data_IF_405449800779
#
_entry.id   IF_405449800779
#
_cell.length_a   1.000
_cell.length_b   1.000
_cell.length_c   1.000
_cell.angle_alpha   90.00
_cell.angle_beta   90.00
_cell.angle_gamma   90.00
#
_symmetry.space_group_name_H-M   'P 1'
#
loop_
_entity.id
_entity.type
_entity.pdbx_description
1 polymer ?
#
# COMPACT_ATOMS: atom_id res chain seq x y z
N UNK A 1 19.87 -11.85 4.02
CA UNK A 1 19.08 -12.46 3.06
C UNK A 1 17.63 -11.34 2.72
N UNK A 2 18.33 -10.87 1.23
CA UNK A 2 17.18 -9.85 0.93
C UNK A 2 15.54 -10.20 0.59
N UNK A 3 15.03 -9.85 1.30
CA UNK A 3 13.44 -10.66 0.79
C UNK A 3 13.05 -9.70 -0.62
N UNK A 4 13.43 -10.08 -1.83
CA UNK A 4 13.22 -9.00 -2.62
C UNK A 4 11.57 -9.96 -3.50
N UNK A 5 10.95 -10.47 -2.69
CA UNK A 5 9.92 -11.40 -3.22
C UNK A 5 8.72 -10.07 -2.37
N UNK A 6 8.18 -8.58 -3.00
CA UNK A 6 7.69 -7.92 -1.99
C UNK A 6 6.51 -7.54 -2.88
N UNK A 7 6.60 -5.92 -3.76
CA UNK A 7 5.34 -5.84 -4.39
C UNK A 7 5.49 -6.48 -6.08
N UNK A 8 6.89 -6.33 -6.75
CA UNK A 8 7.00 -6.81 -8.11
C UNK A 8 6.25 -8.08 -8.28
N UNK A 9 7.10 -8.89 -7.38
CA UNK A 9 6.32 -10.67 -7.56
C UNK A 9 5.06 -10.71 -7.74
N UNK A 10 4.06 -9.60 -6.78
CA UNK A 10 2.77 -9.82 -6.69
C UNK A 10 1.93 -9.22 -7.86
N UNK A 11 2.84 -8.42 -8.08
CA UNK A 11 2.57 -6.95 -9.21
C UNK A 11 2.13 -7.52 -10.44
N UNK A 12 3.36 -8.87 -10.67
CA UNK A 12 3.50 -10.02 -11.66
C UNK A 12 2.23 -11.08 -11.58
N UNK A 13 1.91 -11.19 -10.56
CA UNK A 13 0.81 -12.23 -9.93
C UNK A 13 -0.29 -11.58 -10.45
N UNK A 14 -0.87 -10.45 -9.99
CA UNK A 14 -2.12 -9.24 -9.97
C UNK A 14 -2.56 -8.73 -11.70
N UNK A 15 -2.24 -9.82 -12.81
CA UNK A 15 -2.33 -9.29 -14.33
C UNK A 15 -3.37 -8.78 -14.72
N UNK A 16 -3.16 -7.49 -14.86
CA UNK A 16 -4.15 -6.23 -15.33
C UNK A 16 -4.90 -5.82 -13.95
N UNK A 17 -4.86 -6.55 -12.76
CA UNK A 17 -5.74 -5.27 -11.83
C UNK A 17 -5.28 -4.27 -11.05
N UNK A 18 -3.98 -4.23 -11.47
CA UNK A 18 -2.89 -2.91 -10.77
C UNK A 18 -3.75 -1.57 -11.52
N UNK A 19 -4.20 -0.58 -10.34
CA UNK A 19 -4.78 0.34 -11.23
C UNK A 19 -3.59 0.98 -12.17
N UNK A 20 -3.93 1.46 -13.04
CA UNK A 20 -2.57 2.55 -14.24
C UNK A 20 -2.34 4.07 -13.51
N UNK A 21 -3.10 4.32 -12.76
CA UNK A 21 -2.78 5.23 -11.73
C UNK A 21 -1.66 5.24 -10.11
N UNK A 22 -1.69 3.65 -9.74
CA UNK A 22 -1.33 3.53 -8.84
C UNK A 22 0.54 3.82 -8.81
N UNK A 23 1.36 4.64 -8.00
CA UNK A 23 2.42 4.87 -8.14
C UNK A 23 3.24 3.52 -7.97
N UNK A 24 4.76 3.29 -8.30
CA UNK A 24 5.88 2.59 -7.83
C UNK A 24 6.56 3.08 -6.66
N UNK A 25 6.40 3.00 -5.95
CA UNK A 25 6.92 3.15 -4.60
C UNK A 25 8.49 2.75 -4.13
N UNK A 26 9.40 3.51 -3.84
CA UNK A 26 10.44 3.01 -3.27
C UNK A 26 10.83 2.23 -2.15
N UNK A 27 10.65 0.88 -2.43
CA UNK A 27 10.49 0.18 -1.31
C UNK A 27 11.99 -0.20 -0.37
N UNK A 28 12.71 0.14 -1.18
CA UNK A 28 14.34 0.13 -0.63
C UNK A 28 14.59 1.71 -0.16
N UNK A 29 14.40 2.47 -0.32
CA UNK A 29 14.06 4.59 0.39
C UNK A 29 13.11 4.14 1.63
N UNK A 30 11.88 3.33 1.51
CA UNK A 30 11.25 2.96 2.47
C UNK A 30 11.80 2.19 3.48
N UNK A 31 12.79 0.97 3.41
CA UNK A 31 13.04 0.31 4.09
C UNK A 31 14.66 1.03 4.94
N UNK A 32 15.03 1.88 4.17
CA UNK A 32 16.12 2.93 5.21
C UNK A 32 15.62 3.74 5.86
N UNK A 33 14.35 4.40 5.67
CA UNK A 33 13.75 5.13 6.43
C UNK A 33 13.34 4.47 7.95
N UNK A 34 12.91 3.43 7.78
CA UNK A 34 12.33 2.48 8.87
C UNK A 34 13.09 1.81 9.38
N UNK A 35 14.48 1.91 9.08
CA UNK A 35 16.06 1.32 9.77
C UNK A 35 16.71 2.64 10.83
N UNK A 36 16.25 3.70 10.01
CA UNK A 36 17.02 5.19 10.37
C UNK A 36 16.17 5.70 11.76
N UNK A 37 14.61 5.28 11.71
CA UNK A 37 13.95 5.61 12.43
C UNK A 37 13.24 4.58 13.82
N UNK A 38 14.20 3.48 13.36
CA UNK A 38 13.48 2.23 13.95
C UNK A 38 14.64 2.13 15.79
N UNK A 39 13.91 2.78 16.89
CA UNK A 39 14.82 2.99 17.75
C UNK A 39 14.73 1.80 18.63
N UNK A 40 14.88 0.58 18.15
CA UNK A 40 15.70 -0.28 18.46
C UNK A 40 17.35 -0.59 18.07
N UNK A 41 17.91 -0.86 19.13
CA UNK A 41 19.75 -0.98 19.21
C UNK A 41 20.30 -2.55 18.86
N UNK A 42 19.43 -3.71 19.06
CA UNK A 42 19.18 -4.63 19.03
C UNK A 42 19.15 -5.43 17.02
N UNK A 43 20.07 -6.06 16.48
CA UNK A 43 19.93 -6.13 15.14
C UNK A 43 18.48 -7.48 14.87
N UNK A 44 18.37 -8.08 15.53
CA UNK A 44 17.01 -9.38 15.60
C UNK A 44 15.97 -8.08 15.25
N UNK A 45 15.81 -6.99 16.31
CA UNK A 45 14.56 -6.12 16.36
C UNK A 45 14.79 -5.41 15.25
N UNK A 46 15.35 -4.55 15.08
CA UNK A 46 15.69 -3.50 13.57
C UNK A 46 15.43 -4.57 12.49
N UNK A 47 15.35 -5.80 12.21
CA UNK A 47 15.28 -6.74 11.43
C UNK A 47 13.82 -6.86 11.07
N UNK A 48 13.40 -7.10 12.40
CA UNK A 48 11.71 -7.73 12.64
C UNK A 48 10.70 -6.16 12.29
N UNK A 49 11.17 -5.35 12.49
CA UNK A 49 10.35 -4.38 12.63
C UNK A 49 10.92 -3.93 11.18
N UNK A 50 11.36 -3.70 10.30
CA UNK A 50 12.32 -3.47 8.85
C UNK A 50 11.05 -4.65 7.97
N UNK A 51 10.76 -5.91 8.80
CA UNK A 51 10.34 -7.23 8.08
C UNK A 51 8.87 -6.75 8.18
N UNK A 52 8.44 -6.53 9.25
CA UNK A 52 6.78 -6.06 9.60
C UNK A 52 6.53 -4.89 8.50
N UNK A 53 7.18 -3.72 8.60
CA UNK A 53 6.79 -2.16 8.28
C UNK A 53 6.92 -2.41 6.34
N UNK A 54 7.70 -3.37 6.02
CA UNK A 54 7.23 -4.17 4.34
C UNK A 54 6.23 -4.80 4.17
N UNK A 55 5.84 -6.09 5.15
CA UNK A 55 4.81 -6.80 4.90
C UNK A 55 3.96 -5.58 5.14
N UNK A 56 3.22 -4.71 5.50
CA UNK A 56 2.45 -3.64 5.69
C UNK A 56 2.54 -2.91 4.32
N UNK A 57 3.38 -2.66 3.67
CA UNK A 57 3.03 -1.95 2.35
C UNK A 57 3.06 -2.95 0.89
N UNK A 58 3.38 -3.92 1.13
CA UNK A 58 2.81 -5.02 0.42
C UNK A 58 0.95 -6.01 0.43
N UNK A 59 0.52 -5.56 1.73
CA UNK A 59 -0.61 -5.57 1.85
C UNK A 59 -1.38 -4.51 1.47
N UNK A 60 -1.26 -3.47 1.78
CA UNK A 60 -1.78 -2.11 1.66
C UNK A 60 -1.33 -2.04 -0.18
N UNK A 61 -0.71 -2.20 -0.66
CA UNK A 61 -0.60 -2.69 -2.19
C UNK A 61 -1.71 -3.26 -2.82
N UNK A 62 -1.93 -4.53 -2.37
CA UNK A 62 -2.69 -5.68 -2.81
C UNK A 62 -4.41 -5.62 -2.09
N UNK A 63 -4.98 -4.30 -1.06
CA UNK A 63 -5.60 -3.49 -0.81
C UNK A 63 -5.70 -2.74 -1.89
N UNK A 64 -5.10 -2.06 -2.47
CA UNK A 64 -5.58 -1.12 -3.03
C UNK A 64 -5.67 -1.97 -4.48
N UNK A 65 -5.21 -2.55 -5.24
CA UNK A 65 -5.28 -3.23 -6.08
C UNK A 65 -6.82 -3.93 -5.79
N UNK A 66 -6.94 -4.68 -4.92
CA UNK A 66 -8.53 -5.25 -4.88
C UNK A 66 -9.63 -4.42 -4.40
N UNK A 67 -9.58 -3.24 -4.03
CA UNK A 67 -11.01 -2.32 -3.94
C UNK A 67 -11.03 -1.17 -5.48
N UNK A 68 -9.75 -1.18 -6.05
CA UNK A 68 -9.91 -0.68 -7.51
C UNK A 68 -10.31 -1.12 -8.30
N UNK A 69 -10.14 -2.64 -8.74
CA UNK A 69 -10.47 -3.79 -9.04
C UNK A 69 -12.10 -4.11 -9.77
N UNK A 70 -12.34 -3.69 -11.02
CA UNK A 70 -13.64 -4.18 -11.42
C UNK A 70 -13.49 -5.30 -11.81
N UNK A 71 -13.06 -6.45 -10.28
CA UNK A 71 -13.82 -7.56 -10.57
C UNK A 71 -15.06 -8.23 -9.89
N UNK A 72 -15.55 -9.29 -10.15
CA UNK A 72 -17.18 -9.53 -9.36
C UNK A 72 -17.18 -9.04 -7.65
N UNK A 73 -18.05 -9.05 -7.14
CA UNK A 73 -17.95 -8.82 -5.99
C UNK A 73 -17.54 -10.04 -5.02
N UNK A 74 -16.75 -9.63 -4.20
CA UNK A 74 -15.72 -10.73 -3.54
C UNK A 74 -16.19 -10.58 -2.06
N UNK A 75 -16.50 -11.41 -1.72
CA UNK A 75 -16.64 -11.43 0.07
C UNK A 75 -15.11 -11.39 0.47
N UNK A 76 -13.97 -11.71 -0.16
CA UNK A 76 -12.86 -11.44 0.46
C UNK A 76 -12.02 -10.20 0.64
N UNK A 77 -12.62 -9.10 -0.38
CA UNK A 77 -12.43 -7.92 -0.38
C UNK A 77 -12.00 -6.84 0.93
N UNK A 78 -11.02 -6.68 1.42
CA UNK A 78 -10.97 -5.41 2.91
C UNK A 78 -11.38 -4.00 2.61
N UNK A 79 -11.25 -3.89 1.72
CA UNK A 79 -11.40 -2.49 1.23
C UNK A 79 -12.74 -2.64 0.34
N UNK A 80 -13.58 -1.59 -0.24
CA UNK A 80 -14.18 -1.31 -1.32
C UNK A 80 -14.20 0.36 -1.87
N UNK A 81 -13.88 0.71 -3.09
CA UNK A 81 -14.09 1.42 -3.92
C UNK A 81 -15.59 2.09 -3.89
N UNK A 82 -16.06 2.97 -3.18
CA UNK A 82 -17.30 3.84 -2.99
C UNK A 82 -17.05 4.84 -3.88
N UNK A 83 -16.79 5.64 -4.11
CA UNK A 83 -16.22 6.86 -4.91
C UNK A 83 -14.98 7.10 -6.18
N UNK A 84 -15.14 6.91 -7.18
CA UNK A 84 -13.82 6.54 -8.08
C UNK A 84 -14.31 7.67 -9.50
N UNK A 85 -14.21 9.16 -8.37
CA UNK A 85 -14.01 10.24 -9.26
C UNK A 85 -12.34 10.44 -9.02
N UNK A 86 -11.55 10.51 -10.77
CA UNK A 86 -10.55 10.70 -11.13
C UNK A 86 -10.14 11.95 -10.45
N UNK A 87 -10.68 12.88 -10.27
CA UNK A 87 -9.86 14.50 -9.77
C UNK A 87 -9.73 14.02 -8.17
N UNK A 88 -10.33 13.47 -7.81
CA UNK A 88 -10.45 13.12 -6.03
C UNK A 88 -9.20 12.34 -5.82
N UNK A 89 -9.11 11.10 -7.07
CA UNK A 89 -7.87 10.31 -6.62
C UNK A 89 -6.90 10.41 -7.33
N UNK A 90 -6.70 11.44 -8.13
CA UNK A 90 -5.35 13.14 -8.30
C UNK A 90 -5.45 13.63 -7.11
N UNK A 91 -5.86 14.26 -6.53
CA UNK A 91 -5.95 15.52 -5.44
C UNK A 91 -5.23 13.80 -4.50
N UNK A 92 -5.14 12.89 -4.10
CA UNK A 92 -4.69 12.26 -3.14
C UNK A 92 -3.55 11.65 -3.31
N UNK A 93 -3.40 11.23 -4.64
CA UNK A 93 -1.95 11.21 -5.26
C UNK A 93 -1.20 11.87 -5.06
N UNK A 94 -1.26 13.14 -5.39
CA UNK A 94 -0.35 14.40 -5.23
C UNK A 94 -0.43 14.77 -3.93
N UNK A 95 -0.99 14.33 -2.82
CA UNK A 95 -0.68 14.90 -1.85
C UNK A 95 0.15 13.69 -1.03
N UNK A 96 -0.24 12.61 -1.55
CA UNK A 96 0.27 11.29 -0.79
C UNK A 96 2.20 11.63 -1.44
N UNK A 97 1.95 11.71 -2.67
CA UNK A 97 3.26 12.45 -3.22
C UNK A 97 4.76 13.66 -2.82
N UNK A 98 3.91 14.66 -1.72
CA UNK A 98 4.30 15.41 -1.18
C UNK A 98 5.15 14.38 0.38
N UNK A 99 5.30 13.46 0.72
CA UNK A 99 5.46 12.95 1.58
C UNK A 99 6.87 13.11 1.27
N UNK A 100 7.73 13.00 2.36
CA UNK A 100 9.27 12.35 2.16
C UNK A 100 9.82 11.24 1.70
N UNK A 101 8.88 10.20 2.38
CA UNK A 101 8.91 8.84 1.86
C UNK A 101 7.63 8.34 1.65
N UNK A 102 6.56 8.67 0.18
CA UNK A 102 5.43 8.22 -0.19
C UNK A 102 5.62 6.57 -0.27
N UNK A 103 4.18 6.00 0.11
CA UNK A 103 4.11 4.67 0.22
C UNK A 103 2.20 4.48 0.24
N UNK A 104 2.59 2.54 0.06
CA UNK A 104 1.21 2.56 -0.14
C UNK A 104 -0.02 2.70 0.92
N UNK A 105 0.96 2.39 2.01
CA UNK A 105 0.10 2.65 3.78
C UNK A 105 -0.24 3.78 3.85
N UNK A 106 0.30 4.80 3.60
CA UNK A 106 0.36 6.35 2.86
C UNK A 106 -0.92 6.76 2.35
N UNK A 107 -1.26 5.78 0.93
CA UNK A 107 -2.10 6.26 0.52
C UNK A 107 -3.30 5.55 0.61
N UNK A 108 -3.22 4.12 0.86
CA UNK A 108 -4.50 3.64 0.74
C UNK A 108 -5.31 4.44 2.44
N UNK A 109 -4.55 4.86 3.21
CA UNK A 109 -5.08 5.44 4.70
C UNK A 109 -5.49 7.21 4.03
N UNK A 110 -4.87 7.70 3.13
CA UNK A 110 -5.21 8.92 2.44
C UNK A 110 -6.55 8.38 2.05
N UNK A 111 -6.89 7.61 1.12
CA UNK A 111 -7.90 7.11 0.46
C UNK A 111 -8.96 6.71 1.68
N UNK A 112 -8.99 6.23 2.48
CA UNK A 112 -9.60 5.72 3.61
C UNK A 112 -10.09 7.22 3.97
N UNK A 113 -9.68 8.01 4.84
CA UNK A 113 -9.96 9.28 5.14
C UNK A 113 -10.60 10.16 4.11
N UNK A 114 -10.28 10.31 3.35
CA UNK A 114 -11.09 10.89 2.36
C UNK A 114 -13.02 10.07 1.78
N UNK A 115 -12.87 9.28 1.96
CA UNK A 115 -13.89 8.05 2.04
C UNK A 115 -14.08 7.98 0.89
N UNK A 116 -12.96 7.88 0.02
CA UNK A 116 -13.01 7.30 -1.58
C UNK A 116 -13.00 5.53 -1.24
N UNK A 117 -12.27 5.13 -0.52
CA UNK A 117 -12.25 3.42 0.02
C UNK A 117 -13.06 3.69 1.90
N UNK A 118 -13.94 2.62 1.50
CA UNK A 118 -14.20 2.27 3.27
C UNK A 118 -14.09 0.72 3.30
N UNK A 119 -13.69 0.59 4.69
CA UNK A 119 -13.41 -1.11 5.09
C UNK A 119 -14.80 -1.72 4.77
N UNK A 120 -14.91 -2.67 4.67
CA UNK A 120 -15.87 -3.97 4.70
C UNK A 120 -15.57 -4.24 6.19
N UNK A 121 -16.68 -4.43 6.30
CA UNK A 121 -17.05 -5.78 7.44
C UNK A 121 -16.82 -6.79 7.15
N UNK A 122 -16.52 -7.80 8.14
CA UNK A 122 -17.18 -9.66 7.61
C UNK A 122 -18.47 -9.54 8.41
N UNK A 123 -19.30 -9.95 7.33
CA UNK A 123 -20.29 -10.93 7.31
C UNK A 123 -20.54 -12.16 7.99
#
# INVERSE_FOLDING_TARGET
>A
MTPTAGIDEIARSLDGLIPPWLPAYDMRAYAAKVDSECGYSAEMMVALEINTRMFEEVIAFVHLCGAFASMHPSTARQYECVRNDGAEIDDVLARNATGACPTCTGLLTSFVDRGILVRCVPG
#
